data_IF_217792243540
#
_entry.id   IF_217792243540
#
_cell.length_a   1.000
_cell.length_b   1.000
_cell.length_c   1.000
_cell.angle_alpha   90.00
_cell.angle_beta   90.00
_cell.angle_gamma   90.00
#
_symmetry.space_group_name_H-M   'P 1'
#
loop_
_entity.id
_entity.type
_entity.pdbx_description
1 polymer ?
#
# COMPACT_ATOMS: atom_id res chain seq x y z
N UNK A 1 7.15 7.53 -7.33
CA UNK A 1 6.25 7.20 -6.57
C UNK A 1 4.79 7.12 -6.66
N UNK A 2 4.08 5.92 -6.05
CA UNK A 2 2.82 5.54 -6.40
C UNK A 2 2.13 6.82 -6.75
N UNK A 3 1.29 7.83 -5.90
CA UNK A 3 0.66 8.70 -5.95
C UNK A 3 0.73 9.85 -6.92
N UNK A 4 2.10 10.11 -7.39
CA UNK A 4 2.22 10.75 -8.90
C UNK A 4 1.38 9.75 -9.88
N UNK A 5 2.01 9.05 -10.11
CA UNK A 5 1.18 7.95 -11.06
C UNK A 5 0.00 7.94 -11.11
N UNK A 6 -0.79 7.74 -10.13
CA UNK A 6 -2.14 7.54 -10.00
C UNK A 6 -2.68 9.20 -9.98
N UNK A 7 -2.08 10.09 -9.61
CA UNK A 7 -2.60 11.80 -10.17
C UNK A 7 -3.15 11.81 -11.63
N UNK A 8 -1.54 11.28 -12.37
CA UNK A 8 -1.37 11.27 -14.07
C UNK A 8 -2.40 9.94 -14.53
N UNK A 9 -2.42 8.76 -13.73
CA UNK A 9 -3.58 8.20 -14.34
C UNK A 9 -5.55 8.28 -14.78
N UNK A 10 -5.41 9.55 -13.38
CA UNK A 10 -6.72 10.15 -13.29
C UNK A 10 -6.93 11.39 -14.26
N UNK A 11 -5.61 12.56 -14.32
CA UNK A 11 -5.75 13.35 -15.52
C UNK A 11 -4.42 13.42 -16.13
N UNK A 12 -4.17 12.92 -17.06
CA UNK A 12 -3.21 13.20 -18.22
C UNK A 12 -2.62 14.59 -18.63
N UNK A 13 -3.65 15.59 -18.47
CA UNK A 13 -3.40 17.39 -18.78
C UNK A 13 -2.18 17.71 -17.27
N UNK A 14 -2.70 17.36 -15.91
CA UNK A 14 -0.89 17.31 -15.29
C UNK A 14 -0.53 17.55 -15.38
N UNK A 15 0.08 16.30 -15.96
CA UNK A 15 1.55 16.04 -16.13
C UNK A 15 2.45 17.46 -17.14
N UNK A 16 1.73 17.56 -17.98
CA UNK A 16 1.90 18.84 -19.10
C UNK A 16 1.72 20.19 -18.36
N UNK A 17 0.99 20.68 -17.35
CA UNK A 17 0.57 21.57 -16.28
C UNK A 17 1.54 21.67 -15.14
N UNK A 18 2.33 20.96 -14.66
CA UNK A 18 2.75 20.79 -13.23
C UNK A 18 3.76 19.85 -13.73
N UNK A 19 4.87 20.29 -14.45
CA UNK A 19 6.17 19.19 -14.99
C UNK A 19 7.28 18.93 -13.56
N UNK A 20 6.96 19.96 -12.45
CA UNK A 20 7.77 19.64 -11.31
C UNK A 20 7.07 18.78 -10.83
N UNK A 21 5.48 17.78 -10.84
CA UNK A 21 4.97 16.62 -10.25
C UNK A 21 5.60 15.84 -10.73
N UNK A 22 6.15 15.85 -12.45
CA UNK A 22 7.08 14.45 -13.14
C UNK A 22 7.90 14.57 -12.43
N UNK A 23 8.79 15.03 -11.72
CA UNK A 23 10.35 14.99 -11.12
C UNK A 23 10.20 14.70 -9.74
N UNK A 24 11.42 13.56 -9.46
CA UNK A 24 11.35 12.59 -8.42
C UNK A 24 11.92 14.51 -7.36
N UNK A 25 11.63 14.25 -6.21
CA UNK A 25 12.09 15.16 -5.55
C UNK A 25 14.01 14.72 -5.16
N UNK A 26 14.68 15.17 -5.36
CA UNK A 26 16.07 15.20 -5.36
C UNK A 26 16.48 13.68 -4.10
N UNK A 27 15.99 13.50 -2.93
CA UNK A 27 16.12 13.12 -1.95
C UNK A 27 15.62 11.76 -1.68
N UNK A 28 14.69 11.55 -2.96
CA UNK A 28 13.35 10.33 -3.07
C UNK A 28 14.01 9.62 -4.01
N UNK A 29 14.91 9.21 -3.75
CA UNK A 29 15.37 8.36 -5.17
C UNK A 29 14.81 6.80 -4.65
N UNK A 30 15.13 5.97 -6.09
CA UNK A 30 14.58 4.50 -6.43
C UNK A 30 14.88 3.88 -5.28
N UNK A 31 16.39 4.00 -4.73
CA UNK A 31 16.78 2.99 -3.44
C UNK A 31 16.46 3.30 -2.24
N UNK A 32 15.94 4.71 -1.92
CA UNK A 32 14.94 5.21 -0.96
C UNK A 32 13.87 4.21 -0.95
N UNK A 33 13.57 4.32 -1.61
CA UNK A 33 11.76 4.20 -2.36
C UNK A 33 11.80 2.49 -1.49
N UNK A 34 12.21 1.76 -2.53
CA UNK A 34 12.74 0.20 -2.21
C UNK A 34 12.89 0.04 -0.82
N UNK A 35 14.24 0.29 -0.27
CA UNK A 35 14.59 0.35 1.35
C UNK A 35 13.49 0.46 1.96
N UNK A 36 12.59 1.59 2.10
CA UNK A 36 11.41 2.27 2.79
C UNK A 36 9.96 1.06 2.75
N UNK A 37 9.64 0.73 1.27
CA UNK A 37 8.70 -0.11 1.34
C UNK A 37 9.34 -1.86 1.79
N UNK A 38 10.89 -2.30 2.09
CA UNK A 38 10.95 -3.45 2.44
C UNK A 38 10.58 -3.28 4.13
N UNK A 39 11.31 -2.02 4.46
CA UNK A 39 11.31 -1.76 6.06
C UNK A 39 9.61 -1.66 6.25
N UNK A 40 9.01 -1.21 5.68
CA UNK A 40 7.11 -0.86 5.93
C UNK A 40 6.32 -2.62 6.05
N UNK A 41 7.49 -3.29 4.73
CA UNK A 41 6.58 -5.29 4.33
C UNK A 41 7.01 -5.63 5.90
N UNK A 42 8.74 -5.62 6.57
CA UNK A 42 8.52 -6.17 7.51
C UNK A 42 8.16 -5.09 8.75
N UNK A 43 7.78 -3.90 9.02
CA UNK A 43 6.60 -3.63 9.92
C UNK A 43 5.36 -4.00 10.57
N UNK A 44 4.60 -4.30 9.51
CA UNK A 44 3.45 -4.80 8.93
C UNK A 44 3.30 -6.21 9.13
N UNK A 45 4.46 -7.28 8.71
CA UNK A 45 3.96 -8.30 9.38
C UNK A 45 4.01 -8.39 10.98
N UNK A 46 5.56 -7.38 11.19
CA UNK A 46 5.22 -7.58 12.57
C UNK A 46 3.99 -7.45 13.45
N UNK A 47 3.65 -5.92 12.86
CA UNK A 47 1.95 -5.95 13.32
C UNK A 47 1.44 -7.32 13.64
N UNK A 48 1.07 -7.55 11.94
CA UNK A 48 0.34 -8.56 12.01
C UNK A 48 0.58 -10.01 13.26
N UNK A 49 1.68 -10.39 13.24
CA UNK A 49 2.09 -11.02 13.94
C UNK A 49 1.48 -10.96 15.50
N UNK A 50 2.08 -9.69 16.22
CA UNK A 50 1.90 -9.20 17.27
C UNK A 50 0.26 -9.08 18.10
N UNK A 51 -0.48 -8.62 16.68
CA UNK A 51 -1.75 -8.87 16.65
C UNK A 51 -2.58 -10.03 16.78
N UNK A 52 -2.15 -11.11 16.01
CA UNK A 52 -2.82 -12.41 16.42
C UNK A 52 -2.33 -12.79 17.53
N UNK A 53 -1.12 -12.65 18.29
CA UNK A 53 -0.77 -13.49 19.46
C UNK A 53 -2.12 -12.51 20.48
N UNK A 54 -1.73 -11.34 20.56
CA UNK A 54 -2.84 -10.65 21.60
C UNK A 54 -4.14 -11.28 21.17
N UNK A 55 -4.52 -11.17 20.39
CA UNK A 55 -6.15 -11.53 19.88
C UNK A 55 -6.41 -12.87 20.38
N UNK A 56 -5.38 -13.88 19.93
CA UNK A 56 -5.51 -15.26 20.85
C UNK A 56 -5.34 -15.18 22.42
N UNK A 57 -4.68 -14.29 22.81
CA UNK A 57 -4.47 -14.04 24.50
C UNK A 57 -5.83 -14.18 24.66
N UNK A 58 -6.68 -12.86 24.15
CA UNK A 58 -7.77 -12.42 24.45
C UNK A 58 -8.99 -13.22 24.55
N UNK A 59 -9.01 -14.26 23.23
CA UNK A 59 -9.75 -15.24 23.19
C UNK A 59 -9.56 -16.82 24.15
N UNK A 60 -8.65 -17.27 24.27
CA UNK A 60 -8.48 -17.90 25.62
C UNK A 60 -8.94 -17.38 27.13
N UNK A 61 -8.70 -15.50 27.04
CA UNK A 61 -9.07 -15.44 28.43
C UNK A 61 -10.95 -15.58 28.33
N UNK A 62 -11.03 -15.42 27.24
CA UNK A 62 -13.12 -15.49 27.03
C UNK A 62 -13.76 -16.64 27.08
N UNK A 63 -11.95 -17.76 27.00
CA UNK A 63 -12.59 -19.06 27.03
C UNK A 63 -13.00 -19.36 25.30
N UNK A 64 -12.81 -19.10 24.57
CA UNK A 64 -12.94 -19.20 23.12
C UNK A 64 -12.10 -19.45 22.58
N UNK A 65 -12.06 -20.10 21.02
CA UNK A 65 -10.58 -21.09 20.64
C UNK A 65 -9.87 -20.32 20.38
N UNK A 66 -8.51 -20.36 20.08
CA UNK A 66 -7.16 -19.61 19.38
C UNK A 66 -8.01 -19.60 18.24
N UNK A 67 -7.41 -18.74 17.35
CA UNK A 67 -7.42 -18.52 15.95
C UNK A 67 -6.10 -19.57 15.32
N UNK A 68 -6.59 -19.74 13.87
CA UNK A 68 -5.55 -20.77 13.57
C UNK A 68 -4.59 -20.46 13.11
N UNK A 69 -2.81 -20.69 13.14
CA UNK A 69 -2.03 -19.89 12.49
C UNK A 69 -2.11 -19.89 10.76
N UNK A 70 -2.85 -20.55 10.23
CA UNK A 70 -3.31 -20.84 8.63
C UNK A 70 -4.03 -19.11 8.38
N UNK A 71 -4.84 -18.68 9.35
CA UNK A 71 -5.10 -17.15 9.31
C UNK A 71 -4.37 -16.12 9.48
N UNK A 72 -3.12 -15.96 10.51
CA UNK A 72 -1.89 -15.19 9.90
C UNK A 72 -1.12 -15.30 9.21
N UNK A 73 -0.69 -17.00 8.27
CA UNK A 73 0.17 -16.82 7.29
C UNK A 73 -1.14 -16.56 6.22
N UNK A 74 -1.83 -15.93 5.41
CA UNK A 74 -3.06 -15.55 4.81
C UNK A 74 -3.01 -14.08 4.88
N UNK A 75 -3.18 -13.40 6.13
CA UNK A 75 -2.62 -12.37 5.86
C UNK A 75 -1.19 -11.51 6.41
N UNK A 76 -0.24 -12.48 6.08
CA UNK A 76 1.31 -12.25 5.66
C UNK A 76 1.12 -12.37 4.47
N UNK A 77 0.63 -13.39 3.71
CA UNK A 77 0.53 -13.71 1.95
C UNK A 77 -0.06 -12.08 1.50
N UNK A 78 -1.02 -11.82 2.22
CA UNK A 78 -1.97 -10.38 1.47
C UNK A 78 -1.29 -9.16 1.69
N UNK A 79 -0.13 -9.37 2.52
CA UNK A 79 0.52 -7.96 3.01
C UNK A 79 2.26 -8.42 1.59
N UNK A 80 2.63 -9.67 1.58
CA UNK A 80 3.76 -9.64 1.01
C UNK A 80 3.25 -9.38 -0.81
N UNK A 81 2.17 -9.82 -1.16
CA UNK A 81 1.59 -9.39 -2.61
C UNK A 81 0.91 -8.14 -2.54
N UNK A 82 0.83 -7.73 -1.66
CA UNK A 82 0.32 -5.83 -1.78
C UNK A 82 1.92 -5.47 -2.71
N UNK A 83 2.77 -5.64 -1.09
CA UNK A 83 4.02 -5.29 -1.53
C UNK A 83 4.93 -5.80 -3.08
N UNK A 84 4.94 -6.91 -3.30
CA UNK A 84 5.17 -7.37 -4.57
C UNK A 84 4.76 -6.59 -5.49
N UNK A 85 3.40 -6.27 -5.22
CA UNK A 85 2.92 -5.40 -6.74
C UNK A 85 3.07 -4.43 -6.61
N UNK A 86 3.82 -3.87 -5.50
CA UNK A 86 3.93 -2.21 -5.22
C UNK A 86 5.84 -1.84 -6.32
N UNK A 87 5.97 -3.10 -6.04
CA UNK A 87 7.64 -3.51 -6.58
C UNK A 87 7.37 -3.35 -7.87
N UNK A 88 6.35 -3.79 -9.22
CA UNK A 88 6.33 -4.42 -9.97
C UNK A 88 5.35 -2.62 -10.64
N UNK A 89 4.52 -2.03 -9.63
CA UNK A 89 4.00 -0.92 -10.24
C UNK A 89 4.95 0.46 -10.24
N UNK A 90 6.31 0.42 -9.51
CA UNK A 90 7.25 1.22 -9.19
C UNK A 90 7.40 1.58 -10.63
N UNK A 91 7.89 3.10 -10.54
CA UNK A 91 8.27 3.77 -12.04
C UNK A 91 7.84 3.50 -13.23
N UNK A 92 6.15 2.77 -13.20
CA UNK A 92 5.66 2.57 -13.74
C UNK A 92 4.59 3.38 -14.12
N UNK A 93 3.71 4.31 -15.35
CA UNK A 93 1.99 4.43 -15.51
C UNK A 93 1.07 3.53 -15.04
N UNK A 94 1.29 2.61 -14.73
CA UNK A 94 0.34 1.07 -14.27
C UNK A 94 -0.46 1.13 -12.52
N UNK A 95 0.33 2.36 -11.62
CA UNK A 95 0.00 2.46 -10.22
C UNK A 95 -1.58 2.83 -10.11
N UNK A 96 -2.42 1.41 -9.07
CA UNK A 96 -3.81 1.48 -9.70
C UNK A 96 -4.16 2.19 -8.51
N UNK A 97 -5.17 2.89 -8.18
CA UNK A 97 -5.82 3.40 -6.63
C UNK A 97 -6.15 2.37 -5.59
N UNK A 98 -6.35 2.54 -4.71
CA UNK A 98 -6.86 2.07 -3.66
C UNK A 98 -8.07 0.99 -3.76
N UNK A 99 -8.41 -0.06 -3.58
CA UNK A 99 -9.08 -0.83 -3.67
C UNK A 99 -10.51 -0.29 -2.57
N UNK A 100 -10.95 0.48 -2.90
CA UNK A 100 -12.32 0.84 -2.63
C UNK A 100 -12.96 2.17 -2.43
N UNK A 101 -12.17 3.43 -3.29
CA UNK A 101 -12.57 4.50 -3.02
C UNK A 101 -13.46 4.60 -4.98
N UNK A 102 -14.65 4.93 -4.90
CA UNK A 102 -15.57 4.99 -6.07
C UNK A 102 -14.98 5.98 -6.69
N UNK A 103 -14.76 6.18 -7.79
CA UNK A 103 -14.92 7.12 -8.53
C UNK A 103 -15.67 8.56 -8.49
N UNK A 104 -15.50 9.35 -7.91
CA UNK A 104 -16.57 10.57 -7.60
C UNK A 104 -16.36 11.34 -8.97
N UNK A 105 -16.81 11.35 -9.84
CA UNK A 105 -16.98 12.25 -11.36
C UNK A 105 -17.06 13.76 -11.00
N UNK A 106 -15.77 13.88 -10.74
CA UNK A 106 -15.94 15.65 -10.30
C UNK A 106 -16.96 16.66 -11.92
N UNK A 107 -18.00 16.26 -11.38
CA UNK A 107 -19.10 17.43 -12.14
C UNK A 107 -18.43 18.80 -12.47
N UNK A 108 -17.84 19.19 -13.41
CA UNK A 108 -17.09 20.53 -14.25
C UNK A 108 -18.49 21.52 -13.07
N UNK A 109 -17.86 22.38 -12.47
CA UNK A 109 -19.09 22.97 -12.33
C UNK A 109 -18.32 24.92 -13.30
N UNK A 110 -19.45 24.64 -13.87
CA UNK A 110 -19.04 26.02 -15.39
C UNK A 110 -18.82 27.04 -15.18
#
# INVERSE_FOLDING_TARGET
MKLRHQLFTLDKKLKKKYSELDELESDLDDEFIERWEDAKREEEIAKARKKFEKDNEKRVEKGEKEEKESALDEKIDDINAEYDRLKEERGTDQAVGPKGHQNVQVQDAG
#
